data_IF_817044626331
#
_entry.id   IF_817044626331
#
_cell.length_a   1.000
_cell.length_b   1.000
_cell.length_c   1.000
_cell.angle_alpha   90.00
_cell.angle_beta   90.00
_cell.angle_gamma   90.00
#
_symmetry.space_group_name_H-M   'P 1'
#
loop_
_entity.id
_entity.type
_entity.pdbx_description
1 polymer ?
#
# COMPACT_ATOMS: atom_id res chain seq x y z
N UNK A 1 5.59 15.82 -12.90
CA UNK A 1 5.37 14.43 -13.26
C UNK A 1 5.50 13.33 -14.55
N UNK A 2 6.34 12.41 -14.65
CA UNK A 2 6.44 12.04 -15.63
C UNK A 2 5.61 10.37 -15.84
N UNK A 3 4.86 10.66 -16.82
CA UNK A 3 3.98 9.31 -17.31
C UNK A 3 5.01 7.68 -17.71
N UNK A 4 4.49 6.65 -16.70
CA UNK A 4 4.86 5.93 -16.91
C UNK A 4 4.63 5.02 -18.54
N UNK A 5 5.84 4.95 -18.93
CA UNK A 5 4.98 3.89 -20.73
C UNK A 5 5.10 2.51 -20.29
N UNK A 6 5.27 1.55 -20.93
CA UNK A 6 5.29 0.00 -20.81
C UNK A 6 7.47 0.34 -20.97
N UNK A 7 7.86 0.99 -22.09
CA UNK A 7 9.17 1.08 -21.97
C UNK A 7 10.08 1.51 -20.67
N UNK A 8 9.50 2.53 -20.05
CA UNK A 8 9.89 3.20 -18.67
C UNK A 8 9.54 1.88 -17.64
N UNK A 9 8.44 1.50 -17.98
CA UNK A 9 8.57 0.23 -16.94
C UNK A 9 9.47 -0.90 -16.79
N UNK A 10 9.71 -1.22 -18.19
CA UNK A 10 10.68 -2.72 -18.64
C UNK A 10 12.21 -2.22 -17.82
N UNK A 11 12.66 -0.71 -18.28
CA UNK A 11 13.80 -0.28 -17.74
C UNK A 11 14.23 0.37 -16.03
N UNK A 12 13.14 0.27 -15.60
CA UNK A 12 12.48 0.25 -13.71
C UNK A 12 12.95 -0.89 -13.84
N UNK A 13 12.15 -1.91 -13.76
CA UNK A 13 12.31 -3.50 -13.40
C UNK A 13 13.57 -3.91 -13.80
N UNK A 14 14.23 -3.85 -14.76
CA UNK A 14 15.50 -4.16 -14.88
C UNK A 14 16.36 -3.66 -14.09
N UNK A 15 16.84 -2.13 -14.13
CA UNK A 15 17.24 -1.45 -12.87
C UNK A 15 17.35 -1.88 -11.41
N UNK A 16 15.89 -2.35 -10.63
CA UNK A 16 15.71 -3.23 -9.93
C UNK A 16 16.46 -4.50 -9.77
N UNK A 17 16.55 -5.22 -10.38
CA UNK A 17 16.85 -6.50 -10.20
C UNK A 17 18.29 -6.14 -9.45
N UNK A 18 19.51 -4.97 -10.22
CA UNK A 18 20.75 -4.86 -9.29
C UNK A 18 21.11 -4.23 -8.28
N UNK A 19 19.75 -3.57 -7.98
CA UNK A 19 19.61 -3.06 -6.69
C UNK A 19 19.82 -4.16 -5.42
N UNK A 20 20.64 -4.33 -4.66
CA UNK A 20 20.72 -5.24 -3.32
C UNK A 20 19.64 -4.86 -2.40
N UNK A 21 19.25 -5.82 -1.65
CA UNK A 21 18.61 -5.95 -0.48
C UNK A 21 19.27 -5.34 0.70
N UNK A 22 18.24 -4.83 2.02
CA UNK A 22 18.57 -3.76 2.59
C UNK A 22 18.43 -2.25 2.62
N UNK A 23 18.64 -1.35 3.51
CA UNK A 23 17.52 0.10 3.80
C UNK A 23 18.53 0.69 2.82
N UNK A 24 19.64 0.86 2.36
CA UNK A 24 20.14 1.34 1.23
C UNK A 24 19.41 0.72 -0.31
N UNK A 25 19.23 -0.44 -0.61
CA UNK A 25 18.59 -0.36 -1.46
C UNK A 25 16.84 -0.71 -1.49
N UNK A 26 16.21 -0.88 -0.47
CA UNK A 26 15.11 0.50 -0.29
C UNK A 26 14.95 1.33 -0.38
N UNK A 27 16.06 2.45 0.03
CA UNK A 27 15.95 4.24 -0.65
C UNK A 27 16.34 3.79 -1.86
N UNK A 28 17.46 3.79 -2.62
CA UNK A 28 17.34 3.36 -4.20
C UNK A 28 15.98 2.92 -4.85
N UNK A 29 15.61 1.88 -4.20
CA UNK A 29 14.02 1.74 -5.35
C UNK A 29 13.26 2.48 -5.18
N UNK A 30 12.85 3.13 -4.31
CA UNK A 30 11.80 4.39 -3.71
C UNK A 30 12.17 5.51 -4.67
N UNK A 31 13.44 5.96 -4.62
CA UNK A 31 13.84 6.78 -5.56
C UNK A 31 13.41 6.71 -6.86
N UNK A 32 13.72 5.38 -7.71
CA UNK A 32 13.84 5.40 -9.03
C UNK A 32 12.17 5.43 -9.12
N UNK A 33 10.94 4.98 -8.36
CA UNK A 33 9.79 5.39 -8.43
C UNK A 33 9.28 7.03 -8.24
N UNK A 34 10.24 7.55 -7.43
CA UNK A 34 9.80 8.99 -7.29
C UNK A 34 9.43 9.92 -8.57
N UNK A 35 9.93 10.23 -9.67
CA UNK A 35 9.45 10.60 -10.96
C UNK A 35 8.23 10.40 -11.35
N UNK A 36 7.81 9.21 -11.08
CA UNK A 36 6.63 8.80 -11.89
C UNK A 36 5.24 9.03 -10.62
N UNK A 37 5.45 9.14 -9.22
CA UNK A 37 4.46 9.34 -8.63
C UNK A 37 3.43 10.63 -8.40
N UNK A 38 2.58 10.26 -8.10
CA UNK A 38 1.67 11.79 -8.30
C UNK A 38 2.20 12.25 -7.26
N UNK A 39 2.69 12.34 -5.86
CA UNK A 39 3.27 13.11 -5.35
C UNK A 39 4.00 12.57 -4.35
N UNK A 40 4.92 13.06 -3.71
CA UNK A 40 5.73 12.05 -2.68
C UNK A 40 6.84 12.96 -1.61
N UNK A 41 6.83 12.64 -0.73
CA UNK A 41 7.51 13.25 0.42
C UNK A 41 8.65 12.65 0.63
N UNK A 42 9.33 13.38 1.91
CA UNK A 42 10.96 12.32 1.99
C UNK A 42 11.05 10.75 2.33
N UNK A 43 12.50 10.26 1.80
CA UNK A 43 12.57 9.17 2.60
C UNK A 43 11.70 8.28 2.33
N UNK A 44 11.04 8.09 1.02
CA UNK A 44 10.20 7.30 0.44
C UNK A 44 11.04 5.79 0.65
N UNK A 45 10.36 4.25 0.85
CA UNK A 45 11.16 2.74 0.70
C UNK A 45 10.44 1.96 0.22
N UNK A 46 11.47 1.23 -0.30
CA UNK A 46 10.34 -0.07 -1.30
C UNK A 46 11.34 -1.20 -1.12
N UNK A 47 10.87 -2.29 -0.75
CA UNK A 47 11.68 -3.34 -0.09
C UNK A 47 11.63 -3.87 -1.71
N UNK A 48 12.46 -5.00 -1.87
CA UNK A 48 12.71 -5.62 -2.98
C UNK A 48 11.20 -6.74 -3.51
N UNK A 49 11.49 -6.93 -4.93
CA UNK A 49 10.08 -7.42 -5.54
C UNK A 49 8.81 -6.36 -5.33
N UNK A 50 8.91 -5.70 -4.30
CA UNK A 50 7.55 -4.56 -4.35
C UNK A 50 7.08 -4.15 -5.78
N UNK A 51 5.92 -4.27 -5.94
CA UNK A 51 5.61 -3.80 -7.37
C UNK A 51 4.27 -3.10 -7.36
N UNK A 52 4.89 -1.64 -7.52
CA UNK A 52 4.00 -0.65 -7.67
C UNK A 52 3.15 -0.23 -9.54
N UNK A 53 1.94 -1.07 -9.47
CA UNK A 53 1.17 -1.16 -10.69
C UNK A 53 1.05 0.47 -11.17
N UNK A 54 0.66 1.25 -10.91
CA UNK A 54 0.09 2.90 -11.42
C UNK A 54 0.47 3.88 -10.58
N UNK A 55 1.98 3.85 -10.47
CA UNK A 55 3.06 4.93 -9.76
C UNK A 55 2.13 6.34 -9.98
N UNK A 56 1.82 6.48 -11.23
CA UNK A 56 0.86 7.61 -11.69
C UNK A 56 -0.16 7.93 -10.46
N UNK A 57 -0.47 6.90 -10.32
CA UNK A 57 -2.26 7.52 -9.32
C UNK A 57 -1.59 7.39 -7.63
N UNK A 58 -0.06 6.84 -7.78
CA UNK A 58 0.31 6.33 -6.19
C UNK A 58 0.76 8.18 -5.26
N UNK A 59 0.23 8.51 -4.21
CA UNK A 59 0.64 9.64 -3.61
C UNK A 59 1.33 8.93 -1.85
N UNK A 60 2.31 9.37 -2.01
CA UNK A 60 3.11 8.81 -0.30
C UNK A 60 4.16 10.44 -0.04
N UNK A 61 3.33 10.36 1.71
CA UNK A 61 4.23 11.26 2.29
C UNK A 61 5.25 10.76 2.63
N UNK A 62 5.69 11.65 4.12
CA UNK A 62 7.42 11.67 4.62
C UNK A 62 7.33 9.92 5.47
N UNK A 63 9.01 10.03 5.13
CA UNK A 63 8.62 8.16 6.00
C UNK A 63 8.23 7.47 5.53
N UNK A 64 7.28 6.88 5.04
CA UNK A 64 6.68 5.79 3.88
C UNK A 64 7.40 4.46 3.39
N UNK A 65 6.98 3.39 3.92
CA UNK A 65 7.59 2.10 3.52
C UNK A 65 7.47 0.78 2.57
N UNK A 66 7.40 0.87 1.74
CA UNK A 66 6.70 -0.59 1.02
C UNK A 66 7.53 -1.51 1.25
N UNK A 67 6.75 -3.15 1.92
CA UNK A 67 7.71 -3.97 2.52
C UNK A 67 7.96 -5.07 1.31
N UNK A 68 8.80 -6.18 0.92
CA UNK A 68 8.92 -7.20 0.49
C UNK A 68 8.04 -7.76 -0.22
N UNK A 69 7.82 -7.98 -1.78
CA UNK A 69 7.26 -8.72 -2.53
C UNK A 69 5.51 -8.17 -2.45
N UNK A 70 4.92 -7.16 -1.98
CA UNK A 70 3.98 -5.83 -1.91
C UNK A 70 3.50 -5.49 -3.14
N UNK A 71 2.41 -5.45 -3.33
CA UNK A 71 1.74 -5.02 -4.61
C UNK A 71 0.65 -3.98 -4.82
N UNK A 72 0.97 -2.98 -5.13
CA UNK A 72 0.18 -1.70 -5.13
C UNK A 72 -0.47 -1.52 -6.33
N UNK A 73 -1.84 -2.13 -6.65
CA UNK A 73 -2.35 -2.04 -7.81
C UNK A 73 -2.98 -0.76 -8.50
N UNK A 74 -4.21 -0.83 -9.33
CA UNK A 74 -4.62 0.12 -10.23
C UNK A 74 -5.79 0.84 -9.17
N UNK A 75 -5.78 2.12 -9.69
CA UNK A 75 -6.49 3.18 -9.08
C UNK A 75 -5.73 4.38 -8.20
N UNK A 76 -6.88 4.80 -7.78
CA UNK A 76 -5.52 5.96 -6.53
C UNK A 76 -5.19 5.57 -5.29
N UNK A 77 -4.27 5.49 -5.05
CA UNK A 77 -3.54 5.44 -3.28
C UNK A 77 -3.29 6.47 -2.76
N UNK A 78 -3.38 6.66 -1.86
CA UNK A 78 -2.66 7.67 -0.78
C UNK A 78 -2.60 6.79 0.71
N UNK A 79 -1.35 7.01 0.38
CA UNK A 79 -0.57 6.93 1.69
C UNK A 79 0.05 8.26 2.93
N UNK A 80 -0.25 8.28 3.41
CA UNK A 80 -0.18 9.33 4.59
C UNK A 80 1.55 8.95 5.06
N UNK A 81 1.96 10.18 6.03
CA UNK A 81 2.90 10.17 6.24
C UNK A 81 2.89 9.04 7.42
N UNK A 82 4.49 8.49 7.44
CA UNK A 82 5.11 7.10 8.60
C UNK A 82 4.46 5.96 8.15
N UNK A 83 3.41 5.67 6.79
CA UNK A 83 2.49 4.89 6.62
C UNK A 83 3.69 3.22 6.52
N UNK A 84 3.56 2.44 7.36
CA UNK A 84 4.07 0.98 7.20
C UNK A 84 3.78 -0.07 6.64
N UNK A 85 3.66 -0.26 5.19
CA UNK A 85 3.29 -1.69 4.68
C UNK A 85 4.47 -3.07 4.94
N UNK A 86 3.61 -4.07 5.24
CA UNK A 86 4.53 -5.13 5.80
C UNK A 86 4.84 -5.78 4.42
N UNK A 87 5.45 -6.73 4.60
CA UNK A 87 5.85 -7.88 3.32
C UNK A 87 4.38 -8.55 2.69
N UNK A 88 4.47 -8.83 1.49
CA UNK A 88 3.33 -9.43 0.85
C UNK A 88 1.73 -8.70 1.09
N UNK A 89 1.82 -7.86 1.20
CA UNK A 89 0.58 -6.86 1.25
C UNK A 89 0.36 -6.78 -0.45
N UNK A 90 -1.34 -6.79 -0.02
CA UNK A 90 -1.90 -6.53 -1.68
C UNK A 90 -3.32 -5.36 -0.93
N UNK A 91 -2.73 -4.18 -1.86
CA UNK A 91 -3.94 -2.93 -2.18
C UNK A 91 -4.12 -2.59 -3.63
N UNK A 92 -5.17 -2.80 -3.85
CA UNK A 92 -5.81 -2.41 -4.76
C UNK A 92 -6.99 -1.63 -5.06
N UNK A 93 -6.82 -0.65 -5.52
CA UNK A 93 -8.23 1.02 -5.39
C UNK A 93 -9.12 0.51 -6.95
N UNK A 94 -9.30 -1.15 -7.62
CA UNK A 94 -10.30 -1.09 -8.41
C UNK A 94 -10.85 -2.11 -7.99
N UNK A 95 -12.51 -2.94 -8.40
CA UNK A 95 -12.89 -4.08 -8.97
C UNK A 95 -13.42 -4.02 -9.89
N UNK A 96 -13.17 -5.49 -10.03
CA UNK A 96 -14.17 -5.74 -11.75
C UNK A 96 -15.57 -5.94 -11.31
N UNK A 97 -16.44 -5.45 -12.34
CA UNK A 97 -17.93 -5.23 -12.78
C UNK A 97 -17.91 -6.49 -13.62
N UNK A 98 -19.12 -6.96 -13.22
CA UNK A 98 -19.98 -7.84 -14.06
C UNK A 98 -20.84 -7.64 -15.52
N UNK A 99 -20.55 -8.28 -16.27
CA UNK A 99 -21.23 -8.30 -17.87
C UNK A 99 -21.27 -9.50 -18.12
N UNK A 100 -22.76 -9.60 -18.45
CA UNK A 100 -23.55 -11.05 -18.98
C UNK A 100 -22.68 -12.11 -18.25
N UNK A 101 -23.22 -12.23 -17.12
CA UNK A 101 -22.35 -12.92 -15.87
C UNK A 101 -20.88 -13.28 -15.87
N UNK A 102 -20.05 -12.40 -16.78
CA UNK A 102 -19.04 -12.50 -16.48
C UNK A 102 -17.58 -11.45 -16.06
N UNK A 103 -17.13 -11.42 -14.93
CA UNK A 103 -16.15 -10.66 -14.78
C UNK A 103 -15.03 -10.26 -15.73
N UNK A 104 -14.70 -11.23 -16.35
CA UNK A 104 -13.31 -11.15 -17.34
C UNK A 104 -13.44 -9.81 -18.31
N UNK A 105 -14.86 -9.77 -18.48
CA UNK A 105 -15.31 -8.28 -19.58
C UNK A 105 -16.16 -7.51 -19.34
N UNK A 106 -16.49 -7.64 -17.89
CA UNK A 106 -16.99 -5.94 -17.76
C UNK A 106 -16.54 -4.94 -17.27
N UNK A 107 -15.20 -4.98 -17.45
CA UNK A 107 -14.22 -3.87 -17.48
C UNK A 107 -13.89 -3.78 -15.59
N UNK A 108 -13.89 -2.56 -14.96
CA UNK A 108 -12.61 -2.18 -13.63
C UNK A 108 -14.01 -1.26 -13.44
N UNK A 109 -14.35 -0.61 -12.14
CA UNK A 109 -14.61 0.58 -11.20
C UNK A 109 -13.29 0.95 -10.57
N UNK A 110 -12.64 2.00 -10.32
CA UNK A 110 -11.39 2.84 -9.42
C UNK A 110 -12.43 3.26 -8.34
N UNK A 111 -11.98 3.14 -7.15
CA UNK A 111 -12.41 3.98 -5.61
C UNK A 111 -11.26 4.05 -5.02
N UNK A 112 -10.51 5.69 -5.04
CA UNK A 112 -9.50 5.60 -4.40
C UNK A 112 -9.42 5.37 -2.72
N UNK A 113 -8.00 4.16 -2.23
CA UNK A 113 -7.86 3.93 -1.03
C UNK A 113 -7.22 5.29 -0.42
N UNK A 114 -7.28 5.33 0.95
CA UNK A 114 -6.15 6.30 1.72
C UNK A 114 -6.38 5.40 3.60
N UNK A 115 -4.78 5.30 3.45
CA UNK A 115 -4.06 5.21 4.61
C UNK A 115 -3.65 6.20 5.54
N UNK A 116 -3.97 6.16 6.60
CA UNK A 116 -4.07 7.77 7.76
C UNK A 116 -2.58 7.13 7.98
N UNK A 117 -2.21 8.55 8.52
CA UNK A 117 -0.62 8.63 9.23
C UNK A 117 -0.35 7.67 9.98
N UNK A 118 1.20 6.83 10.30
CA UNK A 118 1.48 6.06 11.02
C UNK A 118 0.91 4.80 11.15
N UNK A 119 -0.18 4.10 10.37
CA UNK A 119 -0.30 3.39 10.12
C UNK A 119 0.65 2.24 9.67
N UNK A 120 0.41 0.98 10.62
CA UNK A 120 1.11 -0.55 9.53
C UNK A 120 0.00 -1.35 9.81
N UNK A 121 0.47 -1.45 8.04
CA UNK A 121 -0.07 -2.88 7.44
C UNK A 121 0.37 -4.36 7.53
N UNK A 122 -0.08 -4.76 8.59
CA UNK A 122 0.68 -6.05 8.90
C UNK A 122 0.85 -7.18 7.59
N UNK A 123 1.79 -8.07 7.32
CA UNK A 123 2.33 -9.19 6.68
C UNK A 123 0.87 -9.97 5.52
N UNK A 124 1.07 -9.79 4.75
CA UNK A 124 -0.19 -10.67 3.95
C UNK A 124 -1.73 -9.86 4.15
N UNK A 125 -1.80 -9.00 4.54
CA UNK A 125 -3.11 -8.00 4.29
C UNK A 125 -3.26 -7.79 3.33
N UNK A 126 -4.83 -7.46 3.09
CA UNK A 126 -5.23 -7.28 1.49
C UNK A 126 -6.09 -5.79 1.55
N UNK A 127 -6.34 -4.97 0.99
CA UNK A 127 -7.20 -3.56 0.99
C UNK A 127 -7.80 -3.53 -0.40
N UNK A 128 -9.26 -3.51 -0.18
CA UNK A 128 -10.04 -3.49 -1.00
C UNK A 128 -10.37 -1.91 -2.08
N UNK A 129 -10.65 -1.46 -2.65
CA UNK A 129 -11.10 -0.58 -3.45
C UNK A 129 -12.04 0.53 -1.91
N UNK A 130 -11.77 1.44 -2.59
CA UNK A 130 -12.87 2.23 -1.82
C UNK A 130 -12.58 2.77 -0.26
N UNK A 131 -11.55 1.64 0.45
CA UNK A 131 -11.13 1.69 1.91
C UNK A 131 -10.60 3.13 2.08
N UNK A 132 -10.80 3.36 3.62
CA UNK A 132 -10.13 4.50 4.35
C UNK A 132 -10.04 4.11 5.75
N UNK A 133 -8.60 3.75 5.57
CA UNK A 133 -8.33 3.52 7.35
C UNK A 133 -7.41 4.72 7.76
N UNK A 134 -8.10 5.22 9.43
CA UNK A 134 -7.66 5.73 10.14
C UNK A 134 -6.25 6.19 10.26
N UNK A 135 -5.61 7.15 10.94
CA UNK A 135 -3.98 7.34 11.09
C UNK A 135 -4.11 5.97 12.69
N UNK A 136 -2.54 6.00 12.53
CA UNK A 136 -2.24 5.86 14.26
C UNK A 136 -3.11 3.99 14.17
N UNK A 137 -3.48 3.36 12.83
CA UNK A 137 -4.28 1.85 13.23
C UNK A 137 -3.27 0.99 12.89
N UNK A 138 -3.01 -0.57 13.45
CA UNK A 138 -2.57 -1.71 13.23
C UNK A 138 -3.41 -2.55 12.28
N UNK A 139 -3.14 -3.04 11.21
CA UNK A 139 -4.04 -3.56 10.28
C UNK A 139 -3.22 -5.50 10.77
N UNK A 140 -3.66 -6.58 11.45
CA UNK A 140 -2.97 -7.64 11.63
C UNK A 140 -2.78 -8.16 10.42
N UNK A 141 -1.24 -9.08 10.48
CA UNK A 141 -1.60 -9.62 9.18
C UNK A 141 -2.24 -10.84 8.98
N UNK A 142 -2.62 -10.87 7.46
CA UNK A 142 -3.42 -11.59 7.34
C UNK A 142 -4.90 -11.08 6.67
N UNK A 143 -4.83 -10.35 7.47
CA UNK A 143 -6.77 -9.38 7.45
C UNK A 143 -7.37 -8.90 6.05
N UNK A 144 -8.30 -8.83 5.75
CA UNK A 144 -9.02 -8.47 4.41
C UNK A 144 -9.63 -7.74 5.06
N UNK A 145 -9.43 -5.78 4.50
CA UNK A 145 -10.13 -4.58 5.13
C UNK A 145 -10.71 -4.99 3.24
N UNK A 146 -12.23 -4.50 3.75
CA UNK A 146 -13.24 -4.29 2.91
C UNK A 146 -14.06 -3.09 3.06
N UNK A 147 -13.89 -2.29 4.44
CA UNK A 147 -14.79 -1.23 4.80
C UNK A 147 -13.79 -0.41 6.13
N UNK A 148 -14.19 1.03 6.03
CA UNK A 148 -13.69 2.48 6.45
C UNK A 148 -13.35 1.92 7.92
N UNK A 149 -12.33 2.41 8.12
CA UNK A 149 -12.27 2.16 9.87
C UNK A 149 -11.49 3.39 10.54
N UNK A 150 -11.84 4.24 11.39
CA UNK A 150 -11.47 5.22 12.25
C UNK A 150 -10.12 5.31 12.67
N UNK A 151 -9.54 6.08 13.45
CA UNK A 151 -7.82 6.15 13.93
C UNK A 151 -7.71 5.44 14.96
N UNK A 152 -6.51 4.51 15.40
CA UNK A 152 -6.51 4.23 17.11
C UNK A 152 -6.94 3.00 17.04
N UNK A 153 -7.35 2.21 15.91
CA UNK A 153 -7.67 0.93 16.19
C UNK A 153 -6.75 -0.64 15.65
N UNK A 154 -6.99 -1.47 16.11
CA UNK A 154 -6.45 -2.65 15.88
C UNK A 154 -7.27 -3.26 15.01
N UNK A 155 -7.22 -3.66 13.81
CA UNK A 155 -7.88 -4.22 12.90
C UNK A 155 -8.04 -6.07 12.38
N UNK A 156 -8.18 -6.99 12.67
CA UNK A 156 -7.79 -8.03 12.09
C UNK A 156 -9.20 -8.64 11.59
N UNK A 157 -8.76 -10.41 10.74
CA UNK A 157 -9.99 -11.16 10.72
C UNK A 157 -10.11 -11.12 9.23
N UNK A 158 -11.58 -12.37 8.58
CA UNK A 158 -11.57 -12.15 7.40
C UNK A 158 -12.91 -12.40 7.30
N UNK A 159 -13.73 -11.55 6.84
CA UNK A 159 -13.81 -9.62 6.59
C UNK A 159 -13.11 -9.25 7.55
N UNK A 160 -12.52 -8.58 7.87
CA UNK A 160 -11.95 -7.43 8.72
C UNK A 160 -12.90 -6.67 10.08
N UNK A 161 -12.65 -7.07 11.25
CA UNK A 161 -13.07 -5.79 12.07
C UNK A 161 -12.29 -5.56 13.58
N UNK A 162 -12.63 -4.71 13.87
CA UNK A 162 -12.09 -4.20 15.33
C UNK A 162 -11.90 -4.72 16.35
N UNK A 163 -10.43 -5.54 16.52
CA UNK A 163 -10.20 -6.59 17.63
C UNK A 163 -9.25 -6.17 18.76
N UNK A 164 -9.08 -4.35 18.52
CA UNK A 164 -8.72 -3.83 19.79
C UNK A 164 -8.39 -2.29 19.61
N UNK A 165 -7.95 -1.66 20.36
CA UNK A 165 -7.43 -0.25 20.45
C UNK A 165 -5.70 0.14 20.33
N UNK A 166 -5.25 0.78 19.90
CA UNK A 166 -3.75 1.41 19.83
C UNK A 166 -3.62 1.65 21.42
N UNK A 167 -4.20 2.63 22.44
CA UNK A 167 -4.12 3.18 23.15
C UNK A 167 -3.70 1.96 24.48
N UNK A 168 -4.81 0.80 24.57
CA UNK A 168 -5.16 -0.07 25.03
C UNK A 168 -3.46 -1.11 25.13
N UNK A 169 -3.59 -1.32 23.58
CA UNK A 169 -2.30 -2.01 23.74
C UNK A 169 -0.86 -1.73 23.86
N UNK A 170 -0.67 0.25 23.93
CA UNK A 170 0.72 0.85 24.32
C UNK A 170 0.70 -0.06 25.72
N UNK A 171 -0.39 0.31 26.69
CA UNK A 171 -0.53 0.74 28.22
C UNK A 171 -0.19 -1.19 28.72
N UNK A 172 -0.24 -2.00 27.41
CA UNK A 172 0.34 -3.63 27.68
C UNK A 172 1.91 -3.55 27.76
N UNK A 173 2.39 -2.87 26.74
CA UNK A 173 3.85 -2.91 26.26
C UNK A 173 4.55 -1.85 26.26
N UNK A 174 4.67 -0.70 27.10
CA UNK A 174 5.17 -0.41 28.14
C UNK A 174 5.78 -0.22 29.43
N UNK A 175 6.69 -1.03 29.17
CA UNK A 175 7.63 -1.58 30.33
C UNK A 175 9.30 -1.29 30.27
#
# INVERSE_FOLDING_TARGET
MKKITSFRRRILKIKMIFIPDGPDGDRKRGRLYEPYLKSFGENFKVGSQAFIFNPNGLSVGNHVYIGFNSYLGQGEIELMDEVLIGNFVSITASNHLIKNGSFRFGGYHAEKIKIGRGTWIGAGASITAGVSIGASCLIASGAVVTKNFDDKLIIGGVPSKVIGNIDEFNKKHEK
#
